data_IF_490275018876
#
_entry.id   IF_490275018876
#
_cell.length_a   1.000
_cell.length_b   1.000
_cell.length_c   1.000
_cell.angle_alpha   90.00
_cell.angle_beta   90.00
_cell.angle_gamma   90.00
#
_symmetry.space_group_name_H-M   'P 1'
#
loop_
_entity.id
_entity.type
_entity.pdbx_description
1 polymer ?
#
# COMPACT_ATOMS: atom_id res chain seq x y z
N UNK A 1 15.75 70.98 -14.08
CA UNK A 1 15.59 69.91 -14.88
C UNK A 1 16.04 68.73 -13.80
N UNK A 2 14.62 67.93 -14.47
CA UNK A 2 14.42 66.35 -13.58
C UNK A 2 15.77 65.74 -14.73
N UNK A 3 16.42 64.82 -13.50
CA UNK A 3 17.07 64.08 -14.77
C UNK A 3 16.46 62.68 -14.60
N UNK A 4 16.26 62.30 -15.86
CA UNK A 4 15.42 60.77 -16.28
C UNK A 4 16.75 60.12 -15.60
N UNK A 5 16.39 58.86 -14.95
CA UNK A 5 17.20 57.30 -14.38
C UNK A 5 16.88 56.73 -15.82
N UNK A 6 18.04 56.65 -16.59
CA UNK A 6 18.12 55.38 -17.72
C UNK A 6 18.09 54.08 -16.97
N UNK A 7 17.30 53.52 -17.22
CA UNK A 7 16.93 52.24 -17.21
C UNK A 7 17.44 51.12 -18.24
N UNK A 8 18.36 50.93 -17.88
CA UNK A 8 19.22 50.07 -19.15
C UNK A 8 19.29 48.54 -18.67
N UNK A 9 18.04 48.03 -19.46
CA UNK A 9 17.88 46.52 -19.85
C UNK A 9 19.09 46.00 -20.06
N UNK A 10 19.88 45.19 -19.09
CA UNK A 10 20.96 44.00 -19.57
C UNK A 10 20.80 42.59 -19.39
N UNK A 11 18.94 42.35 -19.38
CA UNK A 11 18.91 41.13 -19.66
C UNK A 11 18.66 40.53 -20.83
N UNK A 12 19.79 39.96 -21.08
CA UNK A 12 20.41 39.03 -22.31
C UNK A 12 19.94 37.75 -22.30
N UNK A 13 18.52 37.17 -22.67
CA UNK A 13 18.07 36.06 -22.65
C UNK A 13 18.72 35.12 -23.16
N UNK A 14 19.56 34.54 -22.88
CA UNK A 14 20.64 33.22 -23.58
C UNK A 14 19.39 32.75 -23.41
N UNK A 15 18.74 30.93 -24.50
CA UNK A 15 17.69 30.23 -24.03
C UNK A 15 18.00 29.59 -22.98
N UNK A 16 17.03 28.89 -22.47
CA UNK A 16 16.43 28.52 -20.94
C UNK A 16 17.08 27.52 -20.97
N UNK A 17 17.80 27.15 -19.69
CA UNK A 17 18.75 25.89 -19.43
C UNK A 17 17.98 24.69 -19.14
N UNK A 18 17.58 24.14 -19.86
CA UNK A 18 17.17 23.00 -19.48
C UNK A 18 17.53 21.76 -18.97
N UNK A 19 17.29 20.85 -17.57
CA UNK A 19 17.73 20.22 -16.72
C UNK A 19 17.17 18.61 -16.92
N UNK A 20 17.47 17.60 -17.28
CA UNK A 20 16.60 16.18 -16.88
C UNK A 20 17.34 15.55 -15.97
N UNK A 21 16.40 15.18 -15.12
CA UNK A 21 16.22 14.11 -14.13
C UNK A 21 15.95 12.77 -14.26
N UNK A 22 16.99 11.88 -14.22
CA UNK A 22 16.52 10.17 -14.40
C UNK A 22 16.67 9.86 -12.61
N UNK A 23 16.09 9.41 -12.09
CA UNK A 23 15.29 8.93 -11.41
C UNK A 23 14.88 7.63 -11.05
N UNK A 24 15.18 6.68 -9.70
CA UNK A 24 15.37 5.35 -10.12
C UNK A 24 14.75 4.70 -8.38
N UNK A 25 13.09 4.82 -8.48
CA UNK A 25 12.53 3.61 -7.21
C UNK A 25 12.63 2.45 -7.14
N UNK A 26 13.15 2.38 -5.93
CA UNK A 26 13.29 0.80 -5.30
C UNK A 26 13.12 0.24 -4.38
N UNK A 27 12.28 -0.60 -3.97
CA UNK A 27 11.24 -1.10 -2.51
C UNK A 27 12.46 -2.36 -2.11
N UNK A 28 12.98 -1.96 -0.87
CA UNK A 28 13.80 -3.32 -0.04
C UNK A 28 13.39 -3.84 0.93
N UNK A 29 12.51 -4.72 0.30
CA UNK A 29 11.96 -5.77 1.63
C UNK A 29 12.73 -6.65 2.38
N UNK A 30 13.64 -6.72 3.07
CA UNK A 30 14.11 -7.51 3.37
C UNK A 30 13.32 -8.53 4.75
N UNK A 31 13.21 -9.35 4.27
CA UNK A 31 12.78 -10.53 5.46
C UNK A 31 13.31 -11.58 5.55
N UNK A 32 14.41 -12.41 5.86
CA UNK A 32 14.48 -13.51 5.79
C UNK A 32 14.11 -14.88 7.30
N UNK A 33 12.81 -15.11 6.61
CA UNK A 33 12.57 -16.36 7.89
C UNK A 33 12.97 -17.55 7.58
N UNK A 34 14.03 -18.02 8.46
CA UNK A 34 14.69 -19.02 8.18
C UNK A 34 13.96 -20.00 9.53
N UNK A 35 13.47 -21.21 9.07
CA UNK A 35 12.67 -22.13 10.14
C UNK A 35 13.31 -23.24 10.24
N UNK A 36 13.57 -23.40 10.97
CA UNK A 36 14.03 -25.23 11.32
C UNK A 36 12.76 -25.87 12.41
N UNK A 37 12.17 -26.93 12.04
CA UNK A 37 11.39 -27.87 12.70
C UNK A 37 11.17 -29.25 12.58
N UNK A 38 10.71 -30.10 13.70
CA UNK A 38 9.79 -31.26 13.29
C UNK A 38 8.98 -31.44 13.21
N UNK A 39 7.89 -31.45 12.53
CA UNK A 39 6.23 -32.17 12.73
C UNK A 39 6.22 -34.13 12.79
N UNK A 40 5.47 -34.54 13.53
CA UNK A 40 5.87 -35.46 13.96
C UNK A 40 4.10 -36.29 14.33
N UNK A 41 3.83 -37.24 13.98
CA UNK A 41 2.54 -37.97 13.72
C UNK A 41 2.88 -39.26 14.74
N UNK A 42 2.40 -39.07 15.69
CA UNK A 42 2.45 -41.26 16.16
C UNK A 42 0.99 -41.38 16.23
N UNK A 43 0.95 -42.90 15.70
CA UNK A 43 -0.42 -43.63 15.56
C UNK A 43 -0.55 -45.14 16.83
N UNK A 44 -1.29 -44.90 17.81
CA UNK A 44 -1.28 -46.39 18.14
C UNK A 44 -2.68 -46.84 17.92
N UNK A 45 -3.16 -48.22 17.70
CA UNK A 45 -4.03 -49.28 17.93
C UNK A 45 -4.08 -49.35 18.75
N UNK A 46 -5.21 -49.63 19.86
CA UNK A 46 -5.32 -50.89 21.08
C UNK A 46 -6.80 -51.15 21.08
N UNK A 47 -7.21 -52.33 20.71
CA UNK A 47 -8.23 -53.04 20.89
C UNK A 47 -9.47 -52.55 19.62
N UNK A 48 -9.55 -52.21 18.22
CA UNK A 48 -9.61 -51.45 17.14
C UNK A 48 -9.99 -50.24 17.40
N UNK A 49 -9.73 -49.56 18.55
CA UNK A 49 -9.29 -48.02 18.83
C UNK A 49 -7.89 -47.39 18.06
N UNK A 50 -8.13 -46.26 17.61
CA UNK A 50 -6.78 -45.65 17.22
C UNK A 50 -6.67 -44.16 17.84
N UNK A 51 -5.69 -44.23 18.40
CA UNK A 51 -5.39 -43.32 19.36
C UNK A 51 -4.28 -42.38 18.11
N UNK A 52 -4.18 -41.08 17.89
CA UNK A 52 -3.08 -40.22 17.21
C UNK A 52 -2.45 -39.00 18.22
N UNK A 53 -1.37 -38.66 18.02
CA UNK A 53 -0.74 -37.68 18.58
C UNK A 53 -0.11 -36.91 17.25
N UNK A 54 -0.51 -35.73 17.03
CA UNK A 54 0.34 -34.78 16.26
C UNK A 54 0.86 -33.74 17.33
N UNK A 55 2.86 -33.96 16.53
CA UNK A 55 3.39 -32.29 16.77
C UNK A 55 3.86 -31.54 15.73
N UNK A 56 3.13 -30.50 15.69
CA UNK A 56 3.00 -29.56 14.30
C UNK A 56 3.81 -28.46 15.34
N UNK A 57 4.82 -27.70 14.25
CA UNK A 57 5.65 -26.79 14.40
C UNK A 57 4.74 -25.37 13.97
N UNK A 58 4.11 -24.67 15.32
CA UNK A 58 3.74 -23.76 15.06
C UNK A 58 3.67 -22.69 14.23
N UNK A 59 4.74 -22.01 14.09
CA UNK A 59 5.71 -21.12 13.67
C UNK A 59 6.18 -21.12 11.79
N UNK A 60 5.04 -22.12 11.42
CA UNK A 60 5.57 -22.53 10.12
C UNK A 60 5.10 -21.33 9.03
N UNK A 61 5.99 -21.10 8.18
CA UNK A 61 5.83 -20.32 6.81
C UNK A 61 5.00 -20.77 5.42
N UNK A 62 3.42 -21.27 6.58
CA UNK A 62 2.38 -21.99 5.65
C UNK A 62 2.65 -23.52 5.93
N UNK A 63 1.63 -24.10 6.15
CA UNK A 63 1.41 -25.72 5.84
C UNK A 63 1.45 -25.57 4.20
N UNK A 64 2.37 -26.38 3.87
CA UNK A 64 2.71 -27.07 2.74
C UNK A 64 1.70 -27.58 2.13
N UNK A 65 1.19 -27.96 1.35
CA UNK A 65 -0.05 -28.86 0.77
C UNK A 65 1.12 -30.18 0.14
N UNK A 66 2.44 -29.90 -0.39
CA UNK A 66 2.75 -31.09 -0.13
C UNK A 66 3.81 -31.11 0.97
N UNK A 67 4.28 -32.49 1.46
CA UNK A 67 5.20 -32.55 2.76
C UNK A 67 6.45 -32.28 2.06
N UNK A 68 7.13 -30.64 1.84
CA UNK A 68 8.38 -30.49 1.61
C UNK A 68 9.42 -30.66 3.02
N UNK A 69 9.51 -31.48 3.51
CA UNK A 69 10.13 -31.87 4.54
C UNK A 69 11.09 -33.44 4.46
N UNK A 70 12.37 -33.79 5.02
CA UNK A 70 13.01 -34.59 5.11
C UNK A 70 11.99 -35.57 6.18
N UNK A 71 11.64 -36.91 5.51
CA UNK A 71 11.41 -38.02 6.50
C UNK A 71 11.99 -38.38 7.56
N UNK A 72 12.28 -37.83 8.92
CA UNK A 72 13.34 -38.64 9.49
C UNK A 72 13.17 -40.06 10.49
N UNK A 73 11.85 -40.11 10.45
CA UNK A 73 11.29 -41.52 10.91
C UNK A 73 9.67 -41.75 9.72
N UNK A 74 10.00 -42.67 9.56
CA UNK A 74 8.62 -43.15 8.39
C UNK A 74 7.99 -44.38 9.10
N UNK A 75 6.87 -44.27 10.23
CA UNK A 75 6.48 -45.20 10.79
C UNK A 75 5.53 -46.17 9.60
N UNK A 76 5.44 -46.19 8.26
CA UNK A 76 4.73 -47.28 7.41
C UNK A 76 3.50 -47.14 7.37
N UNK A 77 2.46 -47.84 6.82
CA UNK A 77 1.22 -47.86 7.30
C UNK A 77 0.81 -49.24 8.53
N UNK A 78 1.85 -49.08 9.15
CA UNK A 78 1.66 -49.44 10.32
C UNK A 78 0.20 -48.99 11.16
N UNK A 79 -0.57 -49.60 11.59
CA UNK A 79 -1.39 -49.12 13.07
C UNK A 79 -1.04 -48.47 14.26
N UNK A 80 0.40 -49.33 14.20
CA UNK A 80 1.32 -48.54 15.13
C UNK A 80 2.62 -48.03 14.72
N UNK A 81 2.43 -46.61 14.43
CA UNK A 81 3.85 -45.61 13.97
C UNK A 81 4.16 -44.71 14.31
N UNK A 82 5.29 -44.50 14.25
CA UNK A 82 5.75 -42.69 14.97
C UNK A 82 6.15 -42.28 13.48
N UNK A 83 5.84 -41.63 12.58
CA UNK A 83 6.59 -40.66 11.56
C UNK A 83 6.74 -39.21 12.19
N UNK A 84 8.23 -38.84 11.38
CA UNK A 84 8.65 -37.67 11.78
C UNK A 84 9.19 -36.87 10.71
N UNK A 85 9.06 -35.72 10.24
CA UNK A 85 9.49 -35.21 9.44
C UNK A 85 10.46 -34.32 9.59
N UNK A 86 11.86 -33.77 9.70
CA UNK A 86 12.53 -32.56 9.53
C UNK A 86 11.99 -31.40 8.22
N UNK A 87 11.98 -30.21 8.70
CA UNK A 87 11.67 -28.94 7.99
C UNK A 87 12.68 -28.13 8.17
N UNK A 88 13.39 -27.41 7.38
CA UNK A 88 13.81 -26.46 7.39
C UNK A 88 14.11 -25.63 5.71
N UNK A 89 13.06 -24.31 5.96
CA UNK A 89 12.78 -23.89 5.05
C UNK A 89 13.58 -22.32 5.09
N UNK A 90 13.94 -22.12 4.39
CA UNK A 90 14.51 -20.49 4.48
C UNK A 90 13.28 -19.56 3.07
N UNK A 91 12.79 -18.79 3.59
CA UNK A 91 12.34 -17.56 2.77
C UNK A 91 12.72 -16.19 3.15
N UNK A 92 13.67 -15.89 1.55
CA UNK A 92 13.89 -14.45 1.18
C UNK A 92 13.16 -13.90 0.35
N UNK A 93 13.05 -12.59 1.22
CA UNK A 93 12.88 -11.75 0.69
C UNK A 93 13.58 -11.33 -0.40
N UNK A 94 12.52 -10.68 -1.78
CA UNK A 94 13.51 -9.92 -2.88
C UNK A 94 13.13 -8.77 -3.25
N UNK A 95 14.03 -7.81 -3.42
CA UNK A 95 14.23 -6.47 -3.69
C UNK A 95 13.49 -6.22 -5.02
N UNK A 96 12.74 -5.24 -5.38
CA UNK A 96 12.15 -4.92 -6.32
C UNK A 96 11.78 -3.34 -6.75
N UNK A 97 12.32 -3.03 -7.97
CA UNK A 97 12.61 -1.21 -8.29
C UNK A 97 10.91 -1.39 -8.83
N UNK A 98 10.42 -0.22 -8.63
CA UNK A 98 9.04 -0.12 -8.20
C UNK A 98 9.23 0.80 -10.14
N UNK A 99 10.37 1.81 -10.07
CA UNK A 99 9.83 2.65 -11.22
C UNK A 99 10.68 3.39 -11.95
N UNK A 100 11.29 3.94 -12.85
CA UNK A 100 12.75 4.87 -13.30
C UNK A 100 11.87 6.11 -13.76
N UNK A 101 11.43 7.05 -13.36
CA UNK A 101 10.98 8.08 -13.86
C UNK A 101 12.35 9.29 -14.28
N UNK A 102 11.65 9.91 -15.29
CA UNK A 102 12.27 10.87 -16.01
C UNK A 102 12.04 12.26 -16.56
N UNK A 103 12.17 13.03 -16.03
CA UNK A 103 11.71 14.63 -15.90
C UNK A 103 12.81 15.49 -16.70
N UNK A 104 12.14 16.38 -17.31
CA UNK A 104 12.90 17.42 -17.97
C UNK A 104 12.48 18.76 -17.37
N UNK A 105 12.94 19.78 -16.74
CA UNK A 105 12.62 20.83 -16.39
C UNK A 105 13.34 22.35 -16.81
N UNK A 106 12.93 23.25 -17.01
CA UNK A 106 13.73 24.44 -17.04
C UNK A 106 14.92 24.87 -15.56
N UNK A 107 15.59 25.62 -15.62
CA UNK A 107 16.18 25.59 -14.48
C UNK A 107 15.51 27.18 -13.99
N UNK A 108 15.19 26.88 -13.02
CA UNK A 108 14.13 28.15 -12.01
C UNK A 108 12.86 27.30 -11.66
N UNK A 109 12.15 26.35 -12.64
CA UNK A 109 11.05 26.05 -12.68
C UNK A 109 10.62 24.61 -12.09
N UNK A 110 9.45 24.69 -11.32
CA UNK A 110 8.94 23.44 -11.17
C UNK A 110 8.39 22.55 -12.12
N UNK A 111 8.89 21.09 -12.14
CA UNK A 111 7.87 20.12 -12.55
C UNK A 111 7.50 19.42 -11.75
N UNK A 112 6.57 18.30 -11.70
CA UNK A 112 5.60 17.03 -10.95
C UNK A 112 6.03 16.31 -12.02
N UNK A 113 5.71 15.30 -11.84
CA UNK A 113 5.16 13.67 -11.73
C UNK A 113 4.85 13.39 -11.12
N UNK A 114 3.25 12.78 -11.69
CA UNK A 114 2.49 11.89 -10.86
C UNK A 114 1.96 10.48 -11.73
N UNK A 115 2.15 9.72 -11.37
CA UNK A 115 2.08 8.08 -12.04
C UNK A 115 1.43 7.71 -11.05
N UNK A 116 0.19 7.03 -10.80
CA UNK A 116 -0.67 6.13 -10.19
C UNK A 116 -2.09 5.83 -10.43
N UNK A 117 -2.88 5.49 -9.22
CA UNK A 117 -4.41 5.92 -9.59
C UNK A 117 -5.00 6.19 -7.78
N UNK A 118 -6.75 6.46 -8.28
CA UNK A 118 -7.19 6.73 -6.87
C UNK A 118 -7.79 5.34 -6.29
N UNK A 119 -7.55 5.24 -4.62
CA UNK A 119 -8.30 4.07 -4.50
C UNK A 119 -9.66 4.89 -3.48
N UNK A 120 -11.01 4.70 -4.13
CA UNK A 120 -12.18 4.65 -3.13
C UNK A 120 -12.31 3.93 -1.76
N UNK A 121 -12.10 4.44 -0.45
CA UNK A 121 -12.87 4.07 0.25
C UNK A 121 -13.90 4.79 1.22
N UNK A 122 -15.06 3.57 1.43
CA UNK A 122 -16.51 4.17 2.53
C UNK A 122 -15.76 4.54 3.72
N UNK A 123 -16.03 5.83 4.03
CA UNK A 123 -15.43 6.27 5.43
C UNK A 123 -16.39 7.01 6.33
N UNK A 124 -17.74 6.32 5.44
CA UNK A 124 -18.81 6.55 6.50
C UNK A 124 -20.38 6.71 6.17
N UNK A 125 -21.41 6.08 6.85
CA UNK A 125 -22.57 6.57 6.60
C UNK A 125 -23.29 7.38 7.48
N UNK A 126 -24.02 8.57 6.60
CA UNK A 126 -25.01 9.19 7.57
C UNK A 126 -26.67 8.49 6.80
N UNK A 127 -27.19 8.55 8.12
CA UNK A 127 -28.48 8.25 7.73
C UNK A 127 -29.62 9.50 8.51
N UNK A 128 -30.27 9.59 7.59
CA UNK A 128 -31.51 10.64 8.06
C UNK A 128 -32.64 9.95 8.39
N UNK A 129 -32.65 10.06 9.71
CA UNK A 129 -34.25 9.35 10.07
C UNK A 129 -35.44 9.93 9.14
N UNK A 130 -36.46 9.42 8.51
CA UNK A 130 -37.74 9.62 8.52
C UNK A 130 -38.41 10.71 9.16
N UNK A 131 -38.79 11.83 9.26
CA UNK A 131 -39.55 12.12 9.71
C UNK A 131 -41.51 12.72 9.62
N UNK A 132 -41.96 12.54 10.36
CA UNK A 132 -43.34 12.64 10.43
C UNK A 132 -43.86 14.03 10.81
N UNK A 133 -43.91 15.19 10.42
CA UNK A 133 -44.30 16.22 10.81
C UNK A 133 -46.18 16.40 11.12
N UNK A 134 -47.16 16.63 11.99
CA UNK A 134 -48.51 16.73 11.69
C UNK A 134 -48.60 18.19 11.74
N UNK A 135 -49.89 18.10 10.27
CA UNK A 135 -50.54 18.99 9.80
C UNK A 135 -51.27 19.62 11.18
N UNK A 136 -51.38 20.72 11.41
CA UNK A 136 -52.84 20.98 12.32
C UNK A 136 -53.46 21.95 11.19
N UNK A 137 -54.60 22.01 11.80
CA UNK A 137 -56.03 23.07 11.91
C UNK A 137 -55.74 24.36 12.79
N UNK A 138 -56.45 25.30 11.83
CA UNK A 138 -56.51 26.71 12.53
C UNK A 138 -57.14 26.53 14.47
N UNK A 139 -57.93 25.39 14.20
CA UNK A 139 -58.67 25.06 16.14
C UNK A 139 -57.16 23.52 16.50
N UNK A 140 -55.76 23.37 15.92
CA UNK A 140 -55.21 22.62 16.85
C UNK A 140 -55.49 21.00 16.45
N UNK A 141 -56.28 20.72 15.78
CA UNK A 141 -56.28 19.40 15.44
C UNK A 141 -56.18 18.79 13.97
N UNK A 142 -55.23 17.52 14.18
CA UNK A 142 -54.25 16.90 13.35
C UNK A 142 -55.14 16.61 11.77
N UNK A 143 -55.08 17.26 10.61
CA UNK A 143 -55.83 16.93 9.39
C UNK A 143 -54.97 15.95 8.78
N UNK A 144 -54.02 16.05 8.70
CA UNK A 144 -52.44 15.35 8.09
C UNK A 144 -50.93 15.03 8.34
N UNK A 145 -50.12 13.97 7.52
CA UNK A 145 -48.99 14.44 8.17
C UNK A 145 -48.01 14.69 6.96
N UNK A 146 -47.16 15.03 6.89
CA UNK A 146 -46.09 15.86 6.28
C UNK A 146 -45.05 14.99 6.52
N UNK A 147 -44.57 13.59 5.25
CA UNK A 147 -43.81 12.83 5.44
C UNK A 147 -42.41 12.96 4.34
N UNK A 148 -41.40 13.35 5.63
CA UNK A 148 -39.78 13.55 5.08
C UNK A 148 -39.35 12.27 4.70
N UNK A 149 -39.05 11.69 3.64
CA UNK A 149 -38.35 10.20 3.37
C UNK A 149 -36.86 10.25 3.91
N UNK A 150 -37.11 8.80 4.78
CA UNK A 150 -35.16 8.33 5.44
C UNK A 150 -34.40 8.31 4.24
N UNK A 151 -33.07 8.90 4.36
CA UNK A 151 -31.95 9.27 3.53
C UNK A 151 -31.05 8.76 4.34
N UNK A 152 -30.34 7.78 3.03
CA UNK A 152 -29.03 7.26 3.27
C UNK A 152 -27.88 7.92 2.19
N UNK A 153 -26.84 8.57 3.06
CA UNK A 153 -25.57 9.18 1.95
C UNK A 153 -24.43 7.93 2.58
N UNK A 154 -23.86 7.74 1.45
CA UNK A 154 -22.52 7.06 2.05
C UNK A 154 -20.79 8.51 1.24
N UNK A 155 -20.51 8.31 2.45
CA UNK A 155 -19.52 9.13 2.68
C UNK A 155 -18.43 8.13 1.54
N UNK A 156 -17.48 8.51 1.13
CA UNK A 156 -16.54 8.13 0.12
C UNK A 156 -15.15 9.03 0.53
N UNK A 157 -13.75 8.54 0.48
CA UNK A 157 -12.57 9.03 0.78
C UNK A 157 -11.55 8.98 -0.25
N UNK A 158 -11.11 9.35 -1.08
CA UNK A 158 -10.50 9.02 -2.13
C UNK A 158 -8.86 8.88 -1.71
N UNK A 159 -8.17 8.35 -2.14
CA UNK A 159 -6.84 8.01 -1.69
C UNK A 159 -6.03 7.50 -2.89
N UNK A 160 -5.52 8.59 -3.13
CA UNK A 160 -3.88 8.30 -4.17
C UNK A 160 -2.98 7.49 -3.46
N UNK A 161 -2.84 6.05 -5.18
CA UNK A 161 -1.49 5.34 -5.04
C UNK A 161 -0.66 5.40 -6.21
N UNK A 162 0.62 5.47 -6.09
CA UNK A 162 1.98 5.86 -7.08
C UNK A 162 3.19 6.34 -6.07
N UNK A 163 3.58 7.15 -7.38
CA UNK A 163 4.63 7.91 -7.43
C UNK A 163 4.57 9.56 -7.87
N UNK A 164 4.54 10.26 -6.76
CA UNK A 164 4.83 11.48 -7.28
C UNK A 164 6.06 12.25 -6.76
N UNK A 165 6.53 12.98 -7.67
CA UNK A 165 7.39 13.74 -7.83
C UNK A 165 7.98 15.15 -8.63
N UNK A 166 7.79 15.91 -7.51
CA UNK A 166 8.45 17.62 -7.71
C UNK A 166 9.72 17.64 -7.75
N UNK A 167 10.06 18.82 -8.46
CA UNK A 167 11.51 18.65 -8.87
C UNK A 167 11.61 20.10 -9.19
N UNK A 168 12.83 21.24 -9.04
CA UNK A 168 13.06 22.26 -9.45
C UNK A 168 14.49 22.25 -9.29
N UNK A 169 14.73 22.15 -10.14
CA UNK A 169 16.44 22.48 -10.68
C UNK A 169 16.79 23.52 -10.39
N UNK A 170 18.01 24.35 -10.41
CA UNK A 170 18.29 25.98 -10.79
C UNK A 170 19.99 25.69 -10.92
N UNK A 171 20.25 25.45 -12.20
CA UNK A 171 22.19 26.22 -12.48
C UNK A 171 22.21 27.14 -12.32
N UNK A 172 23.66 27.13 -11.26
CA UNK A 172 24.49 28.02 -10.30
C UNK A 172 25.56 28.97 -11.41
N UNK A 173 25.92 27.19 -11.86
CA UNK A 173 27.15 27.59 -12.82
C UNK A 173 27.12 26.30 -13.54
N UNK A 174 28.64 26.16 -14.82
CA UNK A 174 28.94 24.81 -15.32
C UNK A 174 28.91 24.08 -14.27
N UNK A 175 28.53 22.78 -14.67
CA UNK A 175 28.34 21.25 -13.83
C UNK A 175 28.27 21.63 -12.34
N UNK A 176 27.51 22.91 -11.86
CA UNK A 176 26.76 22.08 -10.63
C UNK A 176 25.39 23.09 -10.70
N UNK A 177 24.58 22.19 -10.39
CA UNK A 177 22.98 22.17 -10.02
C UNK A 177 22.49 22.02 -8.52
N UNK A 178 22.01 22.90 -8.27
CA UNK A 178 20.74 22.84 -7.22
C UNK A 178 19.39 22.25 -7.39
N UNK A 179 19.43 21.36 -6.85
CA UNK A 179 17.92 20.74 -7.07
C UNK A 179 17.09 21.05 -5.55
N UNK A 180 15.87 21.12 -5.80
CA UNK A 180 15.12 20.94 -4.68
C UNK A 180 13.88 19.60 -5.02
N UNK A 181 13.96 18.72 -4.23
CA UNK A 181 13.33 17.71 -4.53
C UNK A 181 12.58 17.50 -3.78
N UNK A 182 10.67 16.53 -3.97
CA UNK A 182 10.07 15.99 -2.83
C UNK A 182 9.54 14.98 -3.72
N UNK A 183 9.50 13.61 -3.18
CA UNK A 183 9.31 12.76 -3.57
C UNK A 183 8.27 11.54 -2.78
N UNK A 184 7.06 11.22 -3.38
CA UNK A 184 6.02 10.62 -1.89
C UNK A 184 5.94 9.27 -3.16
N UNK A 185 5.57 8.55 -2.46
CA UNK A 185 5.94 6.68 -2.52
C UNK A 185 4.56 6.18 -1.88
N UNK A 186 3.72 5.71 -2.68
CA UNK A 186 2.63 4.76 -2.01
C UNK A 186 2.14 3.72 -3.18
N UNK A 187 1.61 2.74 -2.49
CA UNK A 187 1.55 1.11 -2.70
C UNK A 187 -0.05 1.14 -2.43
N UNK A 188 -1.01 0.24 -3.23
CA UNK A 188 -2.11 -0.27 -2.92
C UNK A 188 -2.02 -1.40 -2.23
N UNK A 189 -2.19 -1.44 -0.76
CA UNK A 189 -1.92 -2.57 -0.19
C UNK A 189 -3.57 -2.97 0.35
#
# INVERSE_FOLDING_TARGET
RRQSSQIVNMLQIQGEDQVTLKVTVAEVQRSVVKQLGIDGTGTASLDGMLFSSVSDNPFGLGKAISSAGAAIANGGNSPNGISAQLRAMEQAGVMRTLAEPSLTAISGESASFKVGGEFTVASGKSETPAKRTPILNANGGIIGYDETPASVEYQHKDIDYGIGLDFTPVVLSPGRISLKIRTAVSEPT
#
